data_IF_127752906087
#
_entry.id   IF_127752906087
#
_cell.length_a   1.000
_cell.length_b   1.000
_cell.length_c   1.000
_cell.angle_alpha   90.00
_cell.angle_beta   90.00
_cell.angle_gamma   90.00
#
_symmetry.space_group_name_H-M   'P 1'
#
loop_
_entity.id
_entity.type
_entity.pdbx_description
1 polymer ?
#
# COMPACT_ATOMS: atom_id res chain seq x y z
N UNK A 1 24.30 -11.95 -21.53
CA UNK A 1 22.73 -12.16 -21.81
C UNK A 1 22.47 -12.29 -20.41
N UNK A 2 22.23 -11.10 -19.20
CA UNK A 2 22.00 -10.39 -17.79
C UNK A 2 21.33 -10.10 -17.63
N UNK A 3 20.22 -11.07 -17.05
CA UNK A 3 19.29 -10.80 -15.79
C UNK A 3 18.76 -10.55 -16.26
N UNK A 4 17.33 -11.36 -16.55
CA UNK A 4 15.86 -11.40 -16.28
C UNK A 4 16.20 -10.97 -14.75
N UNK A 5 15.97 -9.58 -14.73
CA UNK A 5 15.65 -9.16 -12.92
C UNK A 5 14.31 -9.92 -12.51
N UNK A 6 14.39 -11.11 -11.19
CA UNK A 6 13.44 -11.64 -11.12
C UNK A 6 12.79 -10.35 -9.91
N UNK A 7 12.15 -9.95 -9.92
CA UNK A 7 11.65 -8.48 -8.84
C UNK A 7 10.29 -9.66 -8.06
N UNK A 8 10.54 -9.82 -7.13
CA UNK A 8 9.43 -10.38 -6.78
C UNK A 8 7.96 -9.35 -6.53
N UNK A 9 7.16 -10.30 -6.29
CA UNK A 9 5.48 -9.53 -7.14
C UNK A 9 5.28 -8.46 -5.78
N UNK A 10 5.26 -8.85 -4.90
CA UNK A 10 5.17 -8.17 -3.43
C UNK A 10 6.07 -8.79 -2.93
N UNK A 11 5.81 -7.33 -1.78
CA UNK A 11 6.66 -7.89 -0.20
C UNK A 11 6.32 -7.47 0.90
N UNK A 12 6.44 -8.32 2.13
CA UNK A 12 5.73 -8.28 3.06
C UNK A 12 6.67 -6.94 4.60
N UNK A 13 6.17 -5.78 4.38
CA UNK A 13 6.33 -4.61 4.84
C UNK A 13 6.62 -5.03 6.38
N UNK A 14 5.69 -5.32 6.95
CA UNK A 14 5.46 -5.76 8.69
C UNK A 14 4.73 -7.25 8.76
N UNK A 15 4.51 -7.20 9.94
CA UNK A 15 2.99 -8.19 10.33
C UNK A 15 1.95 -7.59 9.64
N UNK A 16 1.44 -6.73 9.23
CA UNK A 16 0.20 -6.68 8.81
C UNK A 16 0.30 -5.74 6.99
N UNK A 17 1.18 -4.93 6.78
CA UNK A 17 1.36 -4.44 5.65
C UNK A 17 2.51 -5.16 4.19
N UNK A 18 1.56 -5.39 3.06
CA UNK A 18 2.24 -6.37 2.34
C UNK A 18 2.24 -5.00 1.15
N UNK A 19 2.76 -5.16 0.70
CA UNK A 19 3.53 -3.93 -0.91
C UNK A 19 3.52 -4.71 -1.73
N UNK A 20 2.64 -4.50 -3.06
CA UNK A 20 3.17 -5.31 -3.89
C UNK A 20 2.44 -4.13 -5.78
N UNK A 21 2.47 -5.50 -6.59
CA UNK A 21 2.04 -5.00 -7.88
C UNK A 21 0.66 -5.55 -7.68
N UNK A 22 0.05 -4.99 -8.70
CA UNK A 22 -1.76 -5.70 -8.92
C UNK A 22 -1.60 -7.20 -9.00
N UNK A 23 -3.00 -7.38 -7.80
CA UNK A 23 -2.74 -8.53 -7.32
C UNK A 23 -3.78 -9.49 -8.42
N UNK A 24 -3.38 -10.52 -8.65
CA UNK A 24 -3.73 -11.39 -10.35
C UNK A 24 -5.39 -12.36 -9.59
N UNK A 25 -6.25 -12.55 -10.18
CA UNK A 25 -7.08 -13.46 -9.55
C UNK A 25 -6.77 -14.55 -9.24
N UNK A 26 -5.33 -15.07 -9.78
CA UNK A 26 -4.72 -16.50 -9.35
C UNK A 26 -3.66 -16.54 -8.35
N UNK A 27 -3.71 -15.16 -7.84
CA UNK A 27 -3.06 -15.02 -6.33
C UNK A 27 -3.87 -14.87 -5.33
N UNK A 28 -5.56 -14.69 -5.44
CA UNK A 28 -5.96 -14.86 -4.52
C UNK A 28 -6.04 -15.60 -3.44
N UNK A 29 -5.80 -17.06 -3.66
CA UNK A 29 -5.76 -17.85 -2.76
C UNK A 29 -4.34 -17.58 -1.71
N UNK A 30 -3.21 -17.47 -2.54
CA UNK A 30 -2.00 -17.10 -2.05
C UNK A 30 -2.22 -16.42 -0.66
N UNK A 31 -2.98 -15.09 -1.20
CA UNK A 31 -2.91 -14.07 -0.67
C UNK A 31 -3.78 -14.28 0.90
N UNK A 32 -5.18 -14.62 0.65
CA UNK A 32 -5.82 -15.00 1.48
C UNK A 32 -5.48 -16.76 2.56
N UNK A 33 -5.15 -16.88 2.18
CA UNK A 33 -4.50 -18.57 3.03
C UNK A 33 -3.24 -18.30 3.55
N UNK A 34 -2.12 -17.79 2.80
CA UNK A 34 -0.50 -17.84 3.06
C UNK A 34 -0.75 -16.85 3.98
N UNK A 35 -1.03 -15.70 3.34
CA UNK A 35 -0.48 -14.19 3.69
C UNK A 35 -1.76 -13.62 4.67
N UNK A 36 -2.80 -14.35 5.16
CA UNK A 36 -3.47 -13.82 5.99
C UNK A 36 -4.29 -12.63 5.87
N UNK A 37 -4.44 -12.54 4.34
CA UNK A 37 -5.10 -10.83 3.77
C UNK A 37 -6.47 -10.85 3.98
N UNK A 38 -6.78 -10.18 4.53
CA UNK A 38 -8.26 -9.74 4.44
C UNK A 38 -8.70 -7.86 4.58
N UNK A 39 -7.93 -7.62 3.90
CA UNK A 39 -7.97 -6.18 3.57
C UNK A 39 -6.80 -6.03 2.23
N UNK A 40 -7.92 -4.97 1.31
CA UNK A 40 -6.96 -4.90 -0.16
C UNK A 40 -7.15 -3.28 -0.15
N UNK A 41 -6.03 -2.62 -0.17
CA UNK A 41 -6.09 -1.10 -1.01
C UNK A 41 -5.63 -1.26 -2.08
N UNK A 42 -6.70 -0.76 -2.79
CA UNK A 42 -6.56 -0.47 -4.24
C UNK A 42 -6.37 1.11 -4.60
N UNK A 43 -5.00 1.20 -5.00
CA UNK A 43 -4.47 2.98 -5.21
C UNK A 43 -4.92 3.26 -7.19
N UNK A 44 -5.82 2.58 -7.57
CA UNK A 44 -6.00 2.16 -9.09
C UNK A 44 -7.24 2.61 -9.42
N UNK A 45 -7.23 3.51 -10.64
CA UNK A 45 -8.55 3.65 -11.21
C UNK A 45 -9.13 2.40 -11.76
N UNK A 46 -10.82 2.28 -11.85
CA UNK A 46 -11.28 1.13 -12.07
C UNK A 46 -10.78 0.52 -12.97
N UNK A 47 -10.61 1.09 -14.16
CA UNK A 47 -9.83 0.85 -16.18
C UNK A 47 -8.57 -0.06 -15.59
N UNK A 48 -7.73 0.43 -14.67
CA UNK A 48 -6.56 -0.60 -14.83
C UNK A 48 -6.35 -1.85 -14.15
N UNK A 49 -7.68 -2.32 -13.36
CA UNK A 49 -8.22 -3.30 -12.53
C UNK A 49 -9.01 -4.19 -13.32
N UNK A 50 -10.13 -3.87 -14.14
CA UNK A 50 -10.92 -4.34 -14.84
C UNK A 50 -11.20 -5.96 -15.14
N UNK A 51 -9.62 -5.85 -15.84
CA UNK A 51 -9.25 -7.35 -16.55
C UNK A 51 -8.64 -8.36 -15.86
N UNK A 52 -7.66 -7.97 -14.93
CA UNK A 52 -6.89 -8.70 -14.36
C UNK A 52 -7.47 -8.89 -12.66
N UNK A 53 -7.79 -8.19 -12.07
CA UNK A 53 -8.02 -8.15 -10.59
C UNK A 53 -9.45 -8.63 -10.17
N UNK A 54 -8.96 -9.30 -9.21
CA UNK A 54 -10.33 -9.34 -8.57
C UNK A 54 -11.51 -7.98 -8.34
N UNK A 55 -12.99 -8.38 -9.08
CA UNK A 55 -13.77 -7.26 -8.79
C UNK A 55 -13.60 -6.83 -7.26
N UNK A 56 -14.85 -5.85 -6.60
CA UNK A 56 -15.12 -5.59 -5.06
C UNK A 56 -15.82 -6.86 -4.59
N UNK A 57 -16.53 -7.74 -5.35
CA UNK A 57 -18.02 -9.17 -5.08
C UNK A 57 -16.92 -10.41 -4.82
N UNK A 58 -15.57 -10.13 -6.25
CA UNK A 58 -14.79 -11.57 -5.95
C UNK A 58 -13.93 -11.29 -4.60
N UNK A 59 -13.56 -10.44 -4.35
CA UNK A 59 -12.65 -9.95 -2.92
C UNK A 59 -13.42 -10.49 -2.23
N UNK A 60 -14.65 -9.89 -1.88
CA UNK A 60 -15.73 -9.88 -0.84
C UNK A 60 -16.21 -11.77 -0.81
N UNK A 61 -16.46 -12.33 -1.70
CA UNK A 61 -16.45 -14.01 -1.92
C UNK A 61 -15.27 -14.86 -1.16
N UNK A 62 -13.95 -14.20 -1.24
CA UNK A 62 -12.73 -14.56 -1.10
C UNK A 62 -12.82 -14.01 1.09
N UNK A 63 -13.61 -13.57 1.27
CA UNK A 63 -13.30 -12.63 2.74
C UNK A 63 -12.19 -11.58 2.58
N UNK A 64 -12.37 -10.71 2.13
CA UNK A 64 -11.14 -9.64 1.55
C UNK A 64 -12.22 -8.03 1.33
N UNK A 65 -11.93 -7.39 2.30
CA UNK A 65 -12.68 -6.37 2.27
C UNK A 65 -11.79 -5.44 1.45
N UNK A 66 -12.18 -4.64 0.18
CA UNK A 66 -11.80 -3.90 -0.29
C UNK A 66 -11.72 -2.64 -0.35
N UNK A 67 -10.66 -1.25 -0.25
CA UNK A 67 -10.54 0.07 0.07
C UNK A 67 -9.98 0.35 -1.68
N UNK A 68 -10.82 1.03 -1.96
CA UNK A 68 -10.11 1.83 -3.02
C UNK A 68 -10.06 3.15 -3.16
N UNK A 69 -8.82 3.39 -3.37
CA UNK A 69 -8.40 5.07 -3.21
C UNK A 69 -7.81 5.79 -4.42
N UNK A 70 -9.06 5.87 -5.37
CA UNK A 70 -8.71 7.17 -6.31
C UNK A 70 -7.45 8.09 -6.48
N UNK A 71 -6.36 7.91 -6.85
CA UNK A 71 -5.77 8.93 -6.92
C UNK A 71 -6.66 9.74 -8.64
N UNK A 72 -6.66 11.00 -8.31
CA UNK A 72 -7.49 11.71 -9.02
C UNK A 72 -6.57 12.48 -10.06
N UNK A 73 -5.31 12.54 -9.53
CA UNK A 73 -4.41 13.58 -10.18
C UNK A 73 -3.69 12.57 -11.09
N UNK A 74 -2.81 12.82 -12.19
CA UNK A 74 -1.91 12.58 -13.36
C UNK A 74 -0.64 12.54 -12.75
N UNK A 75 -0.42 13.00 -11.72
CA UNK A 75 0.85 13.39 -10.60
C UNK A 75 0.94 11.91 -9.92
N UNK A 76 0.12 11.25 -9.71
CA UNK A 76 0.17 9.76 -9.32
C UNK A 76 0.49 10.26 -7.47
N UNK A 77 0.24 11.47 -7.37
CA UNK A 77 0.40 11.39 -5.33
C UNK A 77 -0.95 11.26 -4.94
N UNK A 78 -1.66 10.36 -3.62
CA UNK A 78 -2.62 10.33 -2.70
C UNK A 78 -2.75 11.89 -2.17
N UNK A 79 -3.87 12.03 -2.02
CA UNK A 79 -4.43 13.05 -1.26
C UNK A 79 -3.96 12.66 0.22
N UNK A 80 -3.93 13.86 1.27
CA UNK A 80 -4.00 13.65 2.66
C UNK A 80 -5.00 13.20 2.97
N UNK A 81 -6.36 13.33 2.31
CA UNK A 81 -7.45 12.29 3.15
C UNK A 81 -7.26 11.10 2.49
N UNK A 82 -6.90 10.59 1.42
CA UNK A 82 -6.95 9.38 1.17
C UNK A 82 -5.49 8.49 1.95
N UNK A 83 -4.86 9.63 2.39
CA UNK A 83 -3.63 9.25 3.43
C UNK A 83 -3.93 8.46 4.50
N UNK A 84 -4.84 9.44 5.28
CA UNK A 84 -5.94 9.41 6.60
C UNK A 84 -6.30 8.13 6.48
N UNK A 85 -7.45 8.00 5.49
CA UNK A 85 -8.24 6.71 5.28
C UNK A 85 -7.84 5.17 5.11
N UNK A 86 -7.01 5.04 4.71
CA UNK A 86 -5.99 3.86 3.88
C UNK A 86 -5.20 3.77 4.85
N UNK A 87 -4.65 4.68 5.78
CA UNK A 87 -3.79 4.48 7.19
C UNK A 87 -5.01 3.89 8.20
N UNK A 88 -5.93 4.31 8.22
CA UNK A 88 -6.72 3.77 9.07
C UNK A 88 -7.33 2.49 9.03
N UNK A 89 -7.78 2.17 8.18
CA UNK A 89 -8.00 0.78 7.24
C UNK A 89 -6.74 -0.26 7.61
N UNK A 90 -5.61 0.06 7.42
CA UNK A 90 -4.49 -0.72 7.71
C UNK A 90 -4.56 -1.03 9.17
N UNK A 91 -5.15 -0.05 9.79
CA UNK A 91 -4.47 -0.05 11.58
C UNK A 91 -5.75 -0.72 12.22
N UNK A 92 -6.75 -0.65 11.65
CA UNK A 92 -8.42 -1.55 11.72
C UNK A 92 -7.66 -3.23 11.66
N UNK A 93 -7.09 -3.69 10.20
CA UNK A 93 -6.81 -4.87 10.10
C UNK A 93 -5.52 -5.50 11.12
N UNK A 94 -4.37 -4.33 11.68
CA UNK A 94 -3.58 -4.92 12.08
C UNK A 94 -4.57 -5.07 14.02
N UNK A 95 -5.21 -4.50 14.37
CA UNK A 95 -5.65 -4.56 15.56
C UNK A 95 -6.31 -5.82 15.39
N UNK A 96 -6.90 -6.67 14.62
CA UNK A 96 -7.43 -7.91 14.58
C UNK A 96 -6.81 -8.58 13.98
N UNK A 97 -5.13 -8.72 13.88
CA UNK A 97 -4.90 -9.25 13.42
C UNK A 97 -4.17 -9.96 12.13
N UNK A 98 -4.82 -9.58 10.91
CA UNK A 98 -4.99 -9.34 10.13
C UNK A 98 -3.84 -8.88 8.87
N UNK A 99 -4.02 -9.35 7.52
CA UNK A 99 -2.88 -8.22 6.50
C UNK A 99 -3.79 -7.74 5.88
N UNK A 100 -3.02 -6.88 5.35
CA UNK A 100 -3.50 -5.97 3.99
C UNK A 100 -2.58 -5.83 3.11
N UNK A 101 -2.71 -6.17 1.96
CA UNK A 101 -2.79 -6.19 0.68
C UNK A 101 -2.73 -4.44 0.14
N UNK A 102 -1.16 -3.80 0.37
CA UNK A 102 -1.30 -2.76 -0.40
C UNK A 102 -1.40 -2.32 -1.85
N UNK A 103 -1.62 -1.38 -2.92
CA UNK A 103 -1.52 -1.84 -4.41
C UNK A 103 -1.41 -0.98 -5.11
N UNK A 104 -0.92 -0.86 -6.33
CA UNK A 104 -0.95 0.52 -7.63
C UNK A 104 -0.93 -0.67 -8.11
N UNK A 105 -0.01 0.18 -9.39
CA UNK A 105 0.21 -0.96 -10.75
C UNK A 105 1.24 -1.91 -10.47
N UNK A 106 2.22 -1.25 -10.02
CA UNK A 106 3.79 -1.84 -10.11
C UNK A 106 4.33 -2.08 -8.82
N UNK A 107 3.51 -1.56 -8.03
CA UNK A 107 4.04 -1.51 -6.20
C UNK A 107 5.09 -0.87 -5.96
N UNK A 108 5.41 0.40 -6.44
CA UNK A 108 6.64 1.26 -6.53
C UNK A 108 6.11 2.62 -5.85
N UNK A 109 5.01 3.38 -6.09
CA UNK A 109 4.92 4.92 -6.16
C UNK A 109 3.65 5.19 -5.12
N UNK A 110 2.46 5.31 -5.89
CA UNK A 110 1.34 5.31 -5.33
C UNK A 110 1.29 4.87 -3.74
N UNK A 111 1.51 3.29 -4.13
CA UNK A 111 1.29 2.42 -3.26
C UNK A 111 2.11 2.17 -1.93
N UNK A 112 3.46 3.02 -2.54
CA UNK A 112 4.90 2.73 -1.44
C UNK A 112 4.32 4.29 -0.75
N UNK A 113 4.08 5.22 -1.41
CA UNK A 113 3.46 6.33 -0.82
C UNK A 113 2.19 6.13 0.43
N UNK A 114 1.76 5.25 0.45
CA UNK A 114 0.62 4.98 1.30
C UNK A 114 1.05 4.09 2.75
N UNK A 115 1.77 3.02 2.09
CA UNK A 115 2.69 2.15 2.90
C UNK A 115 3.95 2.93 4.01
N UNK A 116 4.34 4.27 2.76
CA UNK A 116 5.71 4.73 4.06
C UNK A 116 4.24 5.84 4.96
N UNK A 117 3.16 6.21 4.73
CA UNK A 117 2.42 7.30 5.58
C UNK A 117 1.61 6.41 7.09
N UNK A 118 1.73 4.71 6.73
CA UNK A 118 1.29 3.99 7.59
C UNK A 118 2.84 3.60 8.60
N UNK A 119 3.32 3.62 8.02
CA UNK A 119 4.52 3.29 9.09
C UNK A 119 5.09 4.76 9.78
N UNK A 120 4.84 5.77 9.35
CA UNK A 120 5.06 6.90 9.87
C UNK A 120 4.06 7.21 11.08
N UNK A 121 2.53 6.54 10.40
CA UNK A 121 1.51 6.73 11.92
C UNK A 121 1.90 5.65 12.56
N UNK A 122 2.34 4.73 12.57
CA UNK A 122 2.65 3.51 13.50
C UNK A 122 3.99 3.73 14.47
N UNK A 123 4.80 4.80 14.25
CA UNK A 123 6.27 4.70 14.85
C UNK A 123 6.40 6.31 14.99
N UNK A 124 5.27 7.03 14.90
CA UNK A 124 6.28 8.25 14.44
C UNK A 124 7.80 8.45 13.53
N UNK A 125 8.41 7.65 12.97
CA UNK A 125 9.15 7.92 11.94
C UNK A 125 9.08 9.04 10.82
N UNK A 126 10.04 9.94 10.53
CA UNK A 126 10.32 10.73 9.75
C UNK A 126 9.79 9.78 8.36
N UNK A 127 9.45 11.18 7.22
CA UNK A 127 9.10 10.21 6.08
C UNK A 127 10.32 9.69 5.48
N UNK A 128 11.65 9.86 5.55
CA UNK A 128 13.18 9.84 5.08
C UNK A 128 13.31 8.50 5.65
N UNK A 129 12.65 8.42 7.27
CA UNK A 129 12.98 6.82 7.50
C UNK A 129 12.25 5.67 7.59
N UNK A 130 10.85 6.05 7.11
CA UNK A 130 9.71 5.35 6.39
C UNK A 130 10.07 4.47 5.23
N UNK A 131 10.46 5.78 4.08
CA UNK A 131 10.93 5.27 3.06
C UNK A 131 11.95 4.82 2.90
N UNK A 132 12.81 4.82 3.61
CA UNK A 132 14.33 4.19 3.95
C UNK A 132 14.03 2.60 3.70
N UNK A 133 13.36 2.53 5.28
CA UNK A 133 12.56 0.98 5.58
C UNK A 133 12.11 0.24 4.14
N UNK A 134 11.14 0.78 4.14
CA UNK A 134 10.11 0.34 2.43
C UNK A 134 11.24 -0.25 1.39
N UNK A 135 12.52 1.16 1.19
CA UNK A 135 13.86 0.41 0.14
C UNK A 135 14.40 -0.54 0.76
N UNK A 136 14.98 -0.77 1.90
CA UNK A 136 15.45 -2.27 1.95
C UNK A 136 14.58 -3.52 1.98
N UNK A 137 13.12 -3.49 2.22
CA UNK A 137 12.48 -4.86 1.91
C UNK A 137 12.69 -4.99 0.58
N UNK A 138 11.82 -3.61 -0.19
CA UNK A 138 11.21 -3.92 -1.79
C UNK A 138 12.31 -2.40 -2.84
N UNK A 139 13.46 -3.02 -2.93
CA UNK A 139 14.73 -1.92 -3.56
C UNK A 139 13.90 -1.13 -4.77
N UNK A 140 13.31 -1.24 -5.03
CA UNK A 140 12.71 -0.62 -6.64
C UNK A 140 11.75 -0.18 -6.84
N UNK A 141 11.20 0.30 -5.23
CA UNK A 141 10.40 1.65 -4.85
C UNK A 141 10.95 2.52 -5.29
N UNK A 142 9.52 3.77 -5.53
CA UNK A 142 10.25 5.48 -6.11
C UNK A 142 9.17 6.11 -5.65
N UNK A 143 9.17 6.60 -4.39
CA UNK A 143 8.78 7.57 -4.05
C UNK A 143 9.64 9.65 -4.55
N UNK A 144 8.90 10.13 -5.19
CA UNK A 144 9.53 11.33 -6.07
C UNK A 144 9.57 12.24 -4.94
N UNK A 145 9.75 13.64 -5.41
CA UNK A 145 9.51 14.79 -4.35
C UNK A 145 8.31 15.31 -3.77
N UNK A 146 7.39 14.86 -4.63
CA UNK A 146 5.80 15.69 -4.29
C UNK A 146 5.43 14.65 -3.49
N UNK A 147 5.49 13.28 -3.84
CA UNK A 147 5.09 11.90 -3.04
C UNK A 147 4.97 12.21 -1.42
N UNK A 148 6.73 12.82 -1.30
CA UNK A 148 7.91 13.05 0.31
C UNK A 148 7.07 14.02 0.32
N UNK A 149 6.74 15.56 -0.11
CA UNK A 149 6.30 16.63 0.77
C UNK A 149 5.10 16.09 0.97
N UNK A 150 3.90 15.40 0.20
CA UNK A 150 2.82 14.65 1.15
C UNK A 150 3.19 14.09 2.34
N UNK A 151 4.30 13.04 2.29
CA UNK A 151 4.57 12.70 3.51
C UNK A 151 4.81 13.33 4.58
N UNK A 152 5.30 14.12 4.51
CA UNK A 152 5.63 15.50 5.55
C UNK A 152 5.21 16.27 6.02
N UNK A 153 3.67 16.80 5.28
CA UNK A 153 2.67 17.17 5.60
C UNK A 153 1.79 16.01 6.31
N UNK A 154 1.71 15.13 5.93
CA UNK A 154 1.10 14.32 6.97
C UNK A 154 1.99 13.77 8.32
N UNK A 155 3.33 13.27 8.27
CA UNK A 155 3.98 13.31 9.61
C UNK A 155 3.44 14.75 10.63
N UNK A 156 3.50 16.06 10.27
CA UNK A 156 3.57 17.24 10.86
C UNK A 156 1.79 16.73 11.63
N UNK A 157 1.07 16.14 10.30
CA UNK A 157 -0.53 16.36 11.22
C UNK A 157 -0.54 14.98 12.24
N UNK A 158 -0.01 14.01 12.16
CA UNK A 158 -0.48 13.05 12.87
C UNK A 158 0.85 12.80 14.12
N UNK A 159 2.34 13.33 13.76
CA UNK A 159 3.14 13.38 14.79
C UNK A 159 3.31 14.63 15.96
N UNK A 160 3.52 15.80 14.71
CA UNK A 160 3.55 17.06 15.59
C UNK A 160 2.65 17.51 16.53
N UNK A 161 1.29 16.78 16.74
CA UNK A 161 0.61 17.28 18.00
C UNK A 161 1.22 16.52 19.43
N UNK A 162 2.60 16.13 19.40
CA UNK A 162 2.81 16.30 20.67
C UNK A 162 4.01 17.81 21.70
N UNK A 163 2.85 18.06 21.93
CA UNK A 163 3.06 19.41 22.91
C UNK A 163 1.99 18.91 23.78
#
# INVERSE_FOLDING_TARGET
MEKVSSRRWFDRVDETVILGALPFRSMTKQLVETENVRGVITMNEKYETKYFCNSAEEWQAAGVEQLRLSTVDLTGVPSLENLHRGVEFALQHREQGTSVYVHCKAGRSRSATLAAAYLIRLHCWTPEEACEKLASVRPHILVRAAQLEMLRTYYQQVCGQSS
#
